data_IF_613991473497
#
_entry.id   IF_613991473497
#
_cell.length_a   1.000
_cell.length_b   1.000
_cell.length_c   1.000
_cell.angle_alpha   90.00
_cell.angle_beta   90.00
_cell.angle_gamma   90.00
#
_symmetry.space_group_name_H-M   'P 1'
#
loop_
_entity.id
_entity.type
_entity.pdbx_description
1 polymer ?
#
# COMPACT_ATOMS: atom_id res chain seq x y z
N UNK A 1 5.06 6.78 -9.68
CA UNK A 1 4.79 8.27 -9.21
C UNK A 1 3.60 8.54 -9.10
N UNK A 2 3.24 9.28 -9.98
CA UNK A 2 1.92 10.14 -10.38
C UNK A 2 0.69 9.59 -9.78
N UNK A 3 0.63 8.57 -9.66
CA UNK A 3 -0.39 7.34 -9.08
C UNK A 3 -0.08 7.73 -7.55
N UNK A 4 0.73 7.62 -6.83
CA UNK A 4 1.08 7.95 -5.53
C UNK A 4 0.80 9.44 -5.22
N UNK A 5 1.35 10.49 -5.73
CA UNK A 5 1.38 11.62 -5.73
C UNK A 5 0.20 12.03 -5.65
N UNK A 6 -0.85 11.51 -6.48
CA UNK A 6 -2.24 11.56 -7.09
C UNK A 6 -2.74 11.24 -5.66
N UNK A 7 -2.89 10.10 -5.06
CA UNK A 7 -3.72 9.79 -4.06
C UNK A 7 -2.88 10.61 -2.68
N UNK A 8 -2.03 10.93 -2.77
CA UNK A 8 -1.77 11.65 -1.38
C UNK A 8 -2.35 13.27 -1.64
N UNK A 9 -1.86 13.96 -2.83
CA UNK A 9 -2.79 15.07 -2.73
C UNK A 9 -4.81 15.52 -2.54
N UNK A 10 -4.62 14.09 -2.90
CA UNK A 10 -6.16 13.60 -2.91
C UNK A 10 -6.95 13.45 -1.28
N UNK A 11 -5.67 13.47 -0.18
CA UNK A 11 -6.49 13.34 1.25
C UNK A 11 -6.02 12.14 1.75
N UNK A 12 -5.21 11.18 1.21
CA UNK A 12 -4.84 9.87 1.79
C UNK A 12 -3.35 9.96 2.35
N UNK A 13 -3.24 9.70 3.23
CA UNK A 13 -1.70 9.26 4.16
C UNK A 13 -1.15 9.00 3.28
N UNK A 14 0.54 8.98 3.16
CA UNK A 14 1.47 8.61 2.47
C UNK A 14 1.42 7.06 2.81
N UNK A 15 1.86 6.62 3.65
CA UNK A 15 1.23 4.70 4.11
C UNK A 15 0.04 4.80 3.43
N UNK A 16 -1.04 4.74 3.63
CA UNK A 16 -2.15 4.35 2.88
C UNK A 16 -2.27 4.36 1.59
N UNK A 17 -2.09 5.63 0.83
CA UNK A 17 -1.58 5.81 -0.85
C UNK A 17 -0.84 4.18 -0.68
N UNK A 18 0.69 4.28 -0.45
CA UNK A 18 1.76 3.28 -0.74
C UNK A 18 0.81 1.60 -0.62
N UNK A 19 0.24 1.35 0.60
CA UNK A 19 -0.42 0.20 0.76
C UNK A 19 -1.66 -0.27 0.00
N UNK A 20 -2.11 1.35 -1.14
CA UNK A 20 -2.98 1.11 -1.43
C UNK A 20 -2.95 -0.02 -3.16
N UNK A 21 -1.24 0.83 -3.40
CA UNK A 21 -0.78 0.22 -4.34
C UNK A 21 0.17 -0.80 -4.34
N UNK A 22 0.77 -0.64 -3.46
CA UNK A 22 1.61 -2.09 -3.18
C UNK A 22 1.14 -2.98 -2.03
N UNK A 23 0.21 -3.87 -1.94
CA UNK A 23 0.11 -4.46 -0.62
C UNK A 23 0.58 -5.59 -0.54
N UNK A 24 0.40 -5.85 1.03
CA UNK A 24 0.98 -7.17 1.60
C UNK A 24 0.53 -8.82 0.74
N UNK A 25 0.91 -9.40 1.18
CA UNK A 25 0.03 -10.95 0.75
C UNK A 25 -0.81 -10.74 1.77
N UNK A 26 -1.88 -10.21 1.54
CA UNK A 26 -3.40 -10.69 2.60
C UNK A 26 -4.26 -11.81 2.51
N UNK A 27 -4.82 -12.14 1.33
CA UNK A 27 -5.50 -13.11 1.30
C UNK A 27 -5.83 -13.75 2.23
N UNK A 28 -4.59 -15.03 2.42
CA UNK A 28 -4.26 -16.14 2.64
C UNK A 28 -3.63 -16.01 4.20
N UNK A 29 -3.24 -14.54 4.73
CA UNK A 29 -3.05 -14.48 5.70
C UNK A 29 -3.24 -14.98 6.59
N UNK A 30 -3.36 -15.80 7.58
CA UNK A 30 -4.15 -16.03 9.03
C UNK A 30 -3.58 -15.66 10.18
N UNK A 31 -2.35 -15.16 10.04
CA UNK A 31 -1.66 -14.25 11.02
C UNK A 31 -1.93 -13.18 11.05
N UNK A 32 -2.60 -12.48 9.84
CA UNK A 32 -3.03 -10.56 10.18
C UNK A 32 -4.24 -10.26 11.03
N UNK A 33 -4.15 -9.32 11.55
CA UNK A 33 -5.50 -8.66 12.39
C UNK A 33 -6.95 -8.60 11.57
N UNK A 34 -7.68 -9.05 11.82
CA UNK A 34 -8.82 -8.41 11.21
C UNK A 34 -8.97 -7.14 10.46
N UNK A 35 -8.75 -6.03 11.10
CA UNK A 35 -9.30 -4.70 11.03
C UNK A 35 -7.88 -4.70 9.35
N UNK A 36 -6.82 -5.26 9.77
CA UNK A 36 -5.87 -4.84 8.71
C UNK A 36 -6.15 -5.82 7.15
N UNK A 37 -6.83 -7.03 7.38
CA UNK A 37 -7.73 -7.74 6.60
C UNK A 37 -8.21 -6.63 5.97
N UNK A 38 -9.44 -6.54 6.54
CA UNK A 38 -10.47 -5.56 6.29
C UNK A 38 -10.00 -4.56 5.60
N UNK A 39 -9.30 -3.85 5.87
CA UNK A 39 -8.39 -2.44 5.16
C UNK A 39 -8.32 -3.16 3.66
N UNK A 40 -6.95 -3.87 3.63
CA UNK A 40 -7.15 -4.87 2.31
C UNK A 40 -7.88 -5.09 1.68
N UNK A 41 -8.71 -5.67 1.54
CA UNK A 41 -10.57 -6.12 1.19
C UNK A 41 -11.06 -5.25 0.49
N UNK A 42 -11.01 -4.05 1.44
CA UNK A 42 -11.70 -2.80 1.07
C UNK A 42 -10.89 -1.94 -0.24
N UNK A 43 -9.60 -1.94 -0.29
CA UNK A 43 -8.71 -1.28 -0.98
C UNK A 43 -8.89 -1.78 -2.29
N UNK A 44 -8.62 -3.73 -2.25
CA UNK A 44 -8.86 -4.33 -3.18
C UNK A 44 -9.99 -3.77 -4.80
N UNK A 45 -11.15 -2.94 -4.08
CA UNK A 45 -12.16 -2.87 -5.04
C UNK A 45 -12.09 -1.44 -5.58
N UNK A 46 -10.59 -1.05 -5.00
CA UNK A 46 -10.59 0.69 -5.82
C UNK A 46 -9.40 0.76 -6.47
N UNK A 47 -8.72 -0.25 -6.16
CA UNK A 47 -6.71 -0.30 -6.88
C UNK A 47 -6.36 -1.58 -6.88
N UNK A 48 -6.18 -2.13 -8.68
CA UNK A 48 -5.63 -3.37 -8.36
C UNK A 48 -4.16 -2.64 -8.08
N UNK A 49 -3.68 -4.12 -7.36
CA UNK A 49 -1.99 -4.00 -6.89
C UNK A 49 -0.91 -3.79 -8.14
N UNK A 50 -0.24 -2.84 -7.85
CA UNK A 50 0.70 -3.01 -8.76
C UNK A 50 2.03 -3.71 -8.32
N UNK A 51 1.82 -5.17 -8.94
CA UNK A 51 2.98 -6.43 -8.81
C UNK A 51 4.05 -6.23 -9.61
N UNK A 52 4.91 -6.97 -9.11
CA UNK A 52 5.93 -6.54 -9.75
C UNK A 52 7.00 -6.49 -8.79
N UNK A 53 8.71 -6.75 -9.46
CA UNK A 53 9.40 -6.79 -8.12
C UNK A 53 9.65 -5.13 -7.76
N UNK A 54 9.63 -5.01 -6.49
CA UNK A 54 9.98 -3.77 -6.22
C UNK A 54 10.11 -3.27 -5.06
N UNK A 55 11.29 -2.48 -4.77
CA UNK A 55 11.80 -2.07 -3.53
C UNK A 55 11.64 -0.27 -3.42
N UNK A 56 10.90 0.04 -3.03
CA UNK A 56 10.02 1.64 -2.87
C UNK A 56 10.64 2.48 -1.33
N UNK A 57 11.32 3.13 -1.65
CA UNK A 57 11.65 4.31 -0.33
C UNK A 57 10.77 5.55 -0.69
N UNK A 58 10.28 5.89 0.26
CA UNK A 58 8.91 7.19 0.11
C UNK A 58 9.33 8.05 1.71
N UNK A 59 9.03 9.53 1.07
CA UNK A 59 9.24 10.31 2.27
C UNK A 59 8.10 11.44 1.74
N UNK A 60 7.23 12.07 2.64
CA UNK A 60 6.45 13.56 2.24
C UNK A 60 7.14 14.07 3.17
N UNK A 61 8.34 14.25 3.70
CA UNK A 61 9.22 15.39 4.65
C UNK A 61 8.69 15.02 6.19
N UNK A 62 7.66 14.74 6.86
CA UNK A 62 7.50 14.52 7.89
C UNK A 62 7.46 13.16 8.31
N UNK A 63 7.52 11.81 7.40
CA UNK A 63 7.24 10.59 7.03
C UNK A 63 8.54 9.98 6.51
N UNK A 64 9.43 9.11 6.72
CA UNK A 64 10.29 8.57 6.13
C UNK A 64 9.79 6.78 5.72
N UNK A 65 9.88 5.74 4.88
CA UNK A 65 9.59 4.43 4.97
C UNK A 65 9.93 3.66 3.83
N UNK A 66 9.47 2.63 3.89
CA UNK A 66 10.63 1.53 2.54
C UNK A 66 9.52 0.67 2.94
N UNK A 67 9.03 0.13 1.34
CA UNK A 67 8.05 -1.25 1.27
C UNK A 67 8.57 -1.97 0.37
N UNK A 68 8.50 -3.13 0.46
CA UNK A 68 9.10 -4.43 -0.66
C UNK A 68 7.54 -4.86 -1.19
N UNK A 69 7.69 -5.29 -2.40
CA UNK A 69 6.89 -5.95 -3.38
C UNK A 69 5.94 -7.07 -2.76
N UNK A 70 4.97 -7.62 -3.06
CA UNK A 70 4.17 -8.96 -2.27
C UNK A 70 5.10 -10.51 -2.10
N UNK A 71 5.96 -10.46 -2.94
CA UNK A 71 7.08 -11.62 -3.39
C UNK A 71 8.39 -11.21 -3.29
N UNK A 72 8.82 -10.17 -1.80
CA UNK A 72 10.03 -9.64 -1.85
C UNK A 72 10.23 -8.39 -1.21
#
# INVERSE_FOLDING_TARGET
>A
DNTLEFLHMTGRSLPHAIMMMIPEPWERNNLMSQEKHDFYEFNSFMMEPWDGPAAMGFTDGTVIGGVLDRNG
#
